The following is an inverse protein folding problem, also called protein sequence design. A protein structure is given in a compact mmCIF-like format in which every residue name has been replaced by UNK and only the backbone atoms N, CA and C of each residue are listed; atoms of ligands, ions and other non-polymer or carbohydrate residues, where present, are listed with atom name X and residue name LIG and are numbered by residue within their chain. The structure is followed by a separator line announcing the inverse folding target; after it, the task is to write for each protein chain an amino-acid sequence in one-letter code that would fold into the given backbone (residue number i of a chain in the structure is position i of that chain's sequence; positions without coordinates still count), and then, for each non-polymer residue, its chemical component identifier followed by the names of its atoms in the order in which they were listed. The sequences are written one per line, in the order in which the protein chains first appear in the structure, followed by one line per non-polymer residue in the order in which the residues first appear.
data_IF_272281631634
#
_entry.id   IF_272281631634
#
_cell.length_a   1.000
_cell.length_b   1.000
_cell.length_c   1.000
_cell.angle_alpha   90.00
_cell.angle_beta   90.00
_cell.angle_gamma   90.00
#
_symmetry.space_group_name_H-M   'P 1'
#
loop_
_entity.id
_entity.type
_entity.pdbx_description
1 polymer ?
#
# COMPACT_ATOMS: atom_id res chain seq x y z
N UNK A 1 -9.53 17.98 -8.34
CA UNK A 1 -10.39 16.72 -8.54
C UNK A 1 -9.02 15.73 -9.32
N UNK A 2 -8.48 14.71 -8.25
CA UNK A 2 -7.71 13.46 -9.49
C UNK A 2 -8.59 12.20 -9.77
N UNK A 3 -8.21 12.48 -11.25
CA UNK A 3 -9.44 11.78 -11.68
C UNK A 3 -9.22 10.27 -11.34
N UNK A 4 -10.39 9.67 -11.10
CA UNK A 4 -10.81 8.19 -10.51
C UNK A 4 -10.18 6.86 -11.24
N UNK A 5 -10.06 6.93 -12.08
CA UNK A 5 -9.16 5.81 -12.95
C UNK A 5 -7.60 6.28 -12.50
N UNK A 6 -7.00 7.15 -12.20
CA UNK A 6 -5.38 7.22 -11.81
C UNK A 6 -5.26 6.43 -10.83
N UNK A 7 -5.46 6.66 -9.81
CA UNK A 7 -5.17 5.69 -8.44
C UNK A 7 -5.16 4.38 -8.34
N UNK A 8 -5.58 3.35 -9.25
CA UNK A 8 -5.26 2.02 -9.98
C UNK A 8 -4.08 1.92 -10.74
N UNK A 9 -3.47 3.19 -11.24
CA UNK A 9 -2.06 2.88 -12.04
C UNK A 9 -1.00 3.57 -10.99
N UNK A 10 -1.45 3.91 -9.70
CA UNK A 10 -0.16 4.20 -8.95
C UNK A 10 0.30 3.15 -8.07
N UNK A 11 1.15 3.39 -7.94
CA UNK A 11 2.50 1.99 -7.22
C UNK A 11 2.79 2.46 -6.35
N UNK A 12 3.64 1.90 -5.10
CA UNK A 12 4.18 2.14 -3.87
C UNK A 12 5.73 2.29 -4.36
N UNK A 13 6.17 3.40 -3.71
CA UNK A 13 7.24 3.59 -3.60
C UNK A 13 7.75 3.30 -1.75
N UNK A 14 9.36 2.83 -2.09
CA UNK A 14 10.13 2.99 -0.90
C UNK A 14 11.30 3.61 -1.16
N UNK A 15 11.17 4.88 -0.28
CA UNK A 15 12.25 5.83 -0.32
C UNK A 15 13.41 6.52 0.56
N UNK A 16 14.59 6.59 0.92
CA UNK A 16 15.70 7.27 1.71
C UNK A 16 15.13 8.85 2.07
N UNK A 17 14.53 9.31 2.96
CA UNK A 17 14.37 10.83 2.78
C UNK A 17 14.58 11.03 4.31
N UNK A 18 15.82 12.28 4.14
CA UNK A 18 15.71 12.65 5.43
C UNK A 18 16.38 12.45 6.32
N UNK A 19 17.00 10.74 6.11
CA UNK A 19 17.63 9.88 6.38
C UNK A 19 16.85 8.69 7.36
N UNK A 20 15.62 9.22 6.98
CA UNK A 20 14.35 7.84 7.40
C UNK A 20 13.91 7.40 5.92
N UNK A 21 13.42 6.12 6.13
CA UNK A 21 12.80 5.51 5.26
C UNK A 21 11.25 5.88 5.60
N UNK A 22 10.92 5.99 3.87
CA UNK A 22 9.71 6.79 3.76
C UNK A 22 9.04 5.92 2.93
N UNK A 23 7.50 5.85 2.54
CA UNK A 23 6.99 5.35 1.58
C UNK A 23 5.37 5.93 1.25
N UNK A 24 5.54 6.06 0.02
CA UNK A 24 4.71 7.26 -1.07
C UNK A 24 4.37 6.55 -2.21
N UNK A 25 2.85 6.41 -2.83
CA UNK A 25 2.44 6.49 -3.97
C UNK A 25 2.73 7.74 -4.80
N UNK A 26 3.37 6.62 -6.34
CA UNK A 26 3.66 7.96 -7.33
C UNK A 26 2.65 7.30 -8.56
N UNK A 27 2.03 8.11 -9.26
CA UNK A 27 1.56 7.70 -10.68
C UNK A 27 2.94 7.69 -11.56
N UNK A 28 2.24 6.68 -12.68
CA UNK A 28 3.33 6.65 -14.30
C UNK A 28 3.96 7.80 -14.78
N UNK A 29 2.87 8.90 -14.25
CA UNK A 29 3.80 10.58 -15.05
C UNK A 29 4.93 10.72 -14.04
N UNK A 30 4.59 10.06 -12.77
CA UNK A 30 6.10 10.69 -11.92
C UNK A 30 5.77 11.62 -10.68
N UNK A 31 3.91 11.90 -10.95
CA UNK A 31 3.62 12.40 -10.03
C UNK A 31 3.37 11.60 -8.63
N UNK A 32 3.46 12.44 -7.44
CA UNK A 32 3.64 11.95 -6.18
C UNK A 32 1.70 12.22 -6.20
N UNK A 33 1.04 11.00 -5.67
CA UNK A 33 -0.29 10.07 -5.36
C UNK A 33 -0.44 10.88 -4.28
N UNK A 34 0.51 10.26 -3.09
CA UNK A 34 0.28 10.64 -1.65
C UNK A 34 1.39 11.37 -0.64
N UNK A 35 1.26 11.58 0.27
CA UNK A 35 2.29 12.19 1.32
C UNK A 35 3.17 11.37 1.69
N UNK A 36 4.26 11.68 2.67
CA UNK A 36 5.44 10.51 2.80
C UNK A 36 4.76 9.93 4.08
N UNK A 37 4.79 9.08 3.76
CA UNK A 37 4.02 8.21 4.63
C UNK A 37 4.56 6.57 5.54
N UNK A 38 5.10 6.69 6.97
CA UNK A 38 6.19 6.33 7.90
C UNK A 38 6.20 4.75 7.83
N UNK A 39 5.40 4.32 7.11
CA UNK A 39 5.49 2.62 7.55
C UNK A 39 4.76 2.25 6.30
N UNK A 40 4.74 1.02 5.85
CA UNK A 40 3.93 0.07 4.91
C UNK A 40 2.71 0.06 4.88
N UNK A 41 2.06 -0.08 6.96
CA UNK A 41 1.04 0.08 7.14
C UNK A 41 0.07 0.98 6.81
N UNK A 42 0.84 2.18 7.36
CA UNK A 42 0.13 3.59 6.59
C UNK A 42 -0.17 4.36 5.31
N UNK A 43 0.92 3.08 4.57
CA UNK A 43 1.03 3.14 2.90
C UNK A 43 -0.23 2.80 2.36
N UNK A 44 -0.40 1.15 2.77
CA UNK A 44 -1.38 0.35 2.30
C UNK A 44 -2.83 1.03 2.97
N UNK A 45 -3.28 1.29 4.36
CA UNK A 45 -4.58 2.15 4.55
C UNK A 45 -4.64 3.61 4.07
N UNK A 46 -3.43 4.15 3.44
CA UNK A 46 -3.68 5.07 2.86
C UNK A 46 -4.50 4.64 1.22
N UNK A 47 -3.86 4.08 1.25
CA UNK A 47 -4.17 3.12 -0.66
C UNK A 47 -5.77 2.49 -0.42
N UNK A 48 -6.12 1.31 0.57
CA UNK A 48 -7.31 1.37 0.47
C UNK A 48 -8.68 2.42 0.96
N UNK A 49 -8.36 3.66 1.35
CA UNK A 49 -8.94 4.66 1.99
C UNK A 49 -9.41 5.44 0.52
N UNK A 50 -8.54 5.71 -0.43
CA UNK A 50 -8.21 6.46 -1.44
C UNK A 50 -8.79 5.55 -2.65
N UNK A 51 -8.29 4.57 -2.48
CA UNK A 51 -9.18 3.59 -3.66
C UNK A 51 -11.26 3.63 -2.93
N UNK A 52 -11.65 3.42 -2.20
CA UNK A 52 -12.77 3.67 -1.56
C UNK A 52 -13.38 4.90 -1.77
N UNK A 53 -12.89 5.90 -1.75
CA UNK A 53 -13.38 7.15 -1.91
C UNK A 53 -13.09 7.75 -3.44
N UNK A 54 -12.33 6.78 -4.06
CA UNK A 54 -12.70 6.92 -5.46
C UNK A 54 -13.67 5.82 -6.22
N UNK A 55 -14.33 5.16 -5.22
CA UNK A 55 -15.43 4.37 -5.96
C UNK A 55 -16.47 4.69 -5.95
N UNK A 56 -17.60 5.24 -7.07
CA UNK A 56 -19.13 5.70 -7.48
C UNK A 56 -19.84 4.78 -7.67
N UNK A 57 -19.51 3.17 -7.59
CA UNK A 57 -20.46 2.62 -7.35
C UNK A 57 -21.49 2.36 -6.41
N UNK A 58 -22.38 1.13 -6.02
CA UNK A 58 -23.27 0.87 -5.40
C UNK A 58 -22.35 -0.14 -4.11
N UNK A 59 -21.70 0.55 -3.41
CA UNK A 59 -20.81 -0.03 -2.52
C UNK A 59 -21.57 -0.83 -1.63
N UNK A 60 -21.65 -2.02 -1.06
CA UNK A 60 -22.09 -2.80 -0.52
C UNK A 60 -21.62 -2.69 0.77
N UNK A 61 -20.73 -2.04 1.46
CA UNK A 61 -19.94 -1.65 2.75
C UNK A 61 -19.95 -0.41 3.34
N UNK A 62 -20.52 -0.03 4.34
CA UNK A 62 -19.98 1.67 4.66
C UNK A 62 -18.74 2.16 5.03
N UNK A 63 -17.76 0.86 5.12
CA UNK A 63 -16.40 1.40 5.60
C UNK A 63 -15.02 0.29 5.11
N UNK A 64 -14.37 0.94 4.54
CA UNK A 64 -12.58 0.97 4.04
C UNK A 64 -12.20 -0.42 4.45
N UNK A 65 -12.43 -0.07 5.95
CA UNK A 65 -11.66 -1.26 6.67
C UNK A 65 -12.53 -2.03 7.22
N UNK A 66 -11.49 -3.45 6.41
CA UNK A 66 -12.27 -4.61 6.98
C UNK A 66 -11.55 -5.20 8.34
N UNK A 67 -12.72 -4.90 9.43
CA UNK A 67 -12.47 -5.15 10.89
C UNK A 67 -12.56 -6.88 10.94
N UNK A 68 -13.08 -7.77 9.72
CA UNK A 68 -12.90 -9.20 9.53
C UNK A 68 -11.53 -9.77 9.31
N UNK A 69 -10.65 -8.31 9.18
CA UNK A 69 -8.83 -9.12 9.17
C UNK A 69 -8.10 -10.05 9.90
N UNK A 70 -9.09 -10.20 10.89
CA UNK A 70 -8.58 -10.99 12.09
C UNK A 70 -8.68 -12.29 11.64
N UNK A 71 -7.68 -12.32 11.01
CA UNK A 71 -7.71 -14.40 10.53
C UNK A 71 -7.79 -15.37 11.31
N UNK A 72 -7.34 -15.14 12.54
CA UNK A 72 -7.60 -16.39 13.40
C UNK A 72 -8.76 -16.68 13.60
N UNK A 73 -9.41 -16.04 14.17
CA UNK A 73 -11.02 -15.72 14.28
C UNK A 73 -12.05 -16.61 12.69
N UNK A 74 -11.49 -16.01 11.87
CA UNK A 74 -12.44 -16.39 10.89
C UNK A 74 -11.84 -18.22 10.70
N UNK A 75 -10.35 -18.38 10.68
CA UNK A 75 -9.82 -20.04 10.14
C UNK A 75 -10.39 -20.81 11.22
N UNK A 76 -10.82 -20.48 11.99
CA UNK A 76 -11.85 -21.41 13.54
C UNK A 76 -12.97 -21.24 13.11
N UNK A 77 -13.81 -20.21 12.58
CA UNK A 77 -15.10 -20.50 12.37
C UNK A 77 -15.65 -20.80 11.19
N UNK A 78 -14.77 -21.12 9.80
CA UNK A 78 -14.77 -21.67 8.88
C UNK A 78 -14.70 -23.13 8.81
N UNK A 79 -13.69 -23.52 10.09
CA UNK A 79 -13.62 -25.08 10.26
C UNK A 79 -14.61 -25.46 11.34
N UNK A 80 -15.42 -25.14 12.03
CA UNK A 80 -16.89 -25.09 11.77
C UNK A 80 -18.25 -24.90 11.27
N UNK A 81 -18.01 -24.82 9.84
CA UNK A 81 -18.97 -25.00 8.83
C UNK A 81 -19.98 -23.93 9.32
N UNK A 82 -19.93 -22.84 9.87
CA UNK A 82 -21.06 -21.97 10.04
C UNK A 82 -21.37 -20.57 8.84
N UNK A 83 -20.70 -20.71 7.83
CA UNK A 83 -20.39 -19.90 7.13
C UNK A 83 -20.64 -20.26 6.08
N UNK A 84 -22.18 -19.66 5.17
CA UNK A 84 -22.06 -20.23 3.27
C UNK A 84 -21.40 -18.97 3.35
N UNK A 85 -20.50 -19.17 2.74
CA UNK A 85 -19.89 -17.95 1.40
C UNK A 85 -20.15 -17.98 0.16
N UNK A 86 -21.41 -16.75 -0.09
CA UNK A 86 -21.98 -16.69 -1.10
C UNK A 86 -20.70 -15.56 -1.70
N UNK A 87 -20.69 -16.21 -2.78
CA UNK A 87 -18.71 -15.83 -3.53
C UNK A 87 -19.76 -15.15 -4.52
N UNK A 88 -20.25 -14.35 -4.65
CA UNK A 88 -21.06 -13.36 -5.26
C UNK A 88 -19.40 -12.42 -6.16
N UNK A 89 -18.94 -12.90 -7.08
CA UNK A 89 -18.07 -12.01 -8.33
C UNK A 89 -17.13 -11.16 -8.01
N UNK A 90 -15.73 -12.23 -8.34
CA UNK A 90 -14.31 -11.19 -8.26
C UNK A 90 -13.67 -11.15 -6.69
N UNK A 91 -12.31 -11.50 -6.63
CA UNK A 91 -11.41 -10.79 -5.54
C UNK A 91 -11.25 -9.13 -5.63
N UNK A 92 -11.61 -8.06 -4.50
CA UNK A 92 -11.99 -7.32 -5.06
C UNK A 92 -9.86 -6.42 -4.78
N UNK A 93 -10.10 -5.22 -5.86
CA UNK A 93 -8.75 -4.73 -6.09
C UNK A 93 -7.57 -4.96 -4.66
N UNK A 94 -8.35 -4.01 -3.75
CA UNK A 94 -7.90 -4.44 -2.27
C UNK A 94 -7.73 -5.50 -1.48
N UNK A 95 -8.11 -6.78 -1.69
CA UNK A 95 -7.83 -7.93 -1.04
C UNK A 95 -6.17 -8.68 -1.17
N UNK A 96 -5.88 -7.80 -2.53
CA UNK A 96 -4.22 -8.32 -2.37
C UNK A 96 -3.50 -6.55 -2.12
N UNK A 97 -2.76 -7.00 -1.01
CA UNK A 97 -2.04 -5.91 -0.79
C UNK A 97 -0.92 -5.60 -2.04
N UNK A 98 -0.86 -4.08 -1.88
CA UNK A 98 0.12 -3.38 -3.10
C UNK A 98 1.30 -3.83 -2.90
N UNK A 99 2.22 -4.38 -3.75
CA UNK A 99 3.64 -4.29 -3.70
C UNK A 99 4.69 -3.47 -4.08
N UNK A 100 5.79 -2.99 -3.12
CA UNK A 100 6.76 -1.94 -3.35
C UNK A 100 7.13 -2.36 -4.95
N UNK A 101 6.63 -1.35 -5.93
CA UNK A 101 7.37 -1.22 -7.25
C UNK A 101 8.79 -0.92 -7.28
N UNK A 102 9.52 0.18 -6.34
CA UNK A 102 10.59 0.51 -6.61
C UNK A 102 11.46 1.13 -5.32
N UNK A 103 12.77 0.89 -4.78
CA UNK A 103 12.97 0.65 -3.66
C UNK A 103 14.04 2.05 -4.04
N UNK A 104 13.80 2.80 -3.96
CA UNK A 104 15.15 4.17 -3.85
C UNK A 104 15.76 4.11 -2.73
N UNK A 105 15.39 3.77 -1.89
CA UNK A 105 15.85 3.72 -0.46
C UNK A 105 17.31 2.69 -0.67
N UNK A 106 17.50 1.42 -0.98
CA UNK A 106 18.40 1.05 -1.17
C UNK A 106 19.83 1.21 -2.04
N UNK A 107 19.53 1.87 -3.46
CA UNK A 107 20.51 2.83 -3.95
C UNK A 107 21.15 3.92 -2.97
N UNK A 108 20.10 4.84 -2.77
CA UNK A 108 20.76 6.01 -1.54
C UNK A 108 21.27 5.47 -0.55
N UNK A 109 21.50 4.19 0.49
CA UNK A 109 21.89 3.59 1.04
C UNK A 109 22.90 3.51 0.70
N UNK A 110 23.77 2.51 -0.61
CA UNK A 110 24.43 1.96 -1.11
C UNK A 110 25.36 3.43 -1.77
N UNK A 111 24.91 4.47 -2.12
CA UNK A 111 25.91 5.30 -2.00
C UNK A 111 25.97 6.07 -1.15
N UNK A 112 25.44 6.15 0.22
CA UNK A 112 25.58 6.99 1.27
C UNK A 112 27.00 6.08 2.08
N UNK A 113 27.10 4.63 1.71
CA UNK A 113 27.86 3.92 2.36
C UNK A 113 29.20 4.04 1.24
N UNK A 114 29.56 4.42 -0.06
CA UNK A 114 30.52 4.33 -0.53
C UNK A 114 31.27 5.45 -0.31
N UNK A 115 29.86 6.67 -0.03
CA UNK A 115 30.62 7.90 0.35
C UNK A 115 31.64 7.64 1.33
N UNK A 116 31.20 7.19 2.44
CA UNK A 116 31.85 6.81 3.85
C UNK A 116 32.75 6.21 3.73
N UNK A 117 33.04 5.05 3.11
CA UNK A 117 34.36 4.48 2.79
C UNK A 117 35.23 5.27 2.43
N UNK A 118 35.04 6.06 1.42
CA UNK A 118 35.88 6.95 0.95
C UNK A 118 36.13 8.07 1.64
N UNK A 119 35.83 8.62 2.88
CA UNK A 119 36.31 9.30 3.47
C UNK A 119 37.10 8.63 4.78
N UNK A 120 36.77 7.32 5.30
CA UNK A 120 37.71 6.66 6.00
C UNK A 120 39.12 6.56 5.53
N UNK A 121 39.24 6.70 4.69
CA UNK A 121 40.24 6.10 3.91
C UNK A 121 41.72 7.43 3.31
N UNK A 122 41.06 8.41 4.22
CA UNK A 122 42.05 9.85 4.05
C UNK A 122 42.53 10.17 5.53
#
# INVERSE_FOLDING_TARGET
MTPLNQLKDAYLIRDLVEGKIRYFWEFPSGERASELLVSYDAAYDWWRQAIHDAYEGPERRTSPFDRRANSVKRASEVKHGQVTVQSYGGRRTTDTPPKIREDRAEAKIERLKSQLSHWSDQ
#
